data_IF_122335676832
#
_entry.id   IF_122335676832
#
_cell.length_a   1.000
_cell.length_b   1.000
_cell.length_c   1.000
_cell.angle_alpha   90.00
_cell.angle_beta   90.00
_cell.angle_gamma   90.00
#
_symmetry.space_group_name_H-M   'P 1'
#
loop_
_entity.id
_entity.type
_entity.pdbx_description
1 polymer ?
#
# COMPACT_ATOMS: atom_id res chain seq x y z
N UNK A 1 -38.29 -1.06 41.85
CA UNK A 1 -37.80 -0.01 43.20
C UNK A 1 -37.64 1.23 42.79
N UNK A 2 -38.51 1.77 42.36
CA UNK A 2 -39.11 2.95 43.25
C UNK A 2 -38.46 4.17 42.17
N UNK A 3 -39.48 4.74 41.56
CA UNK A 3 -40.43 5.77 41.95
C UNK A 3 -40.73 6.92 42.19
N UNK A 4 -40.44 8.29 42.03
CA UNK A 4 -41.27 8.81 42.29
C UNK A 4 -41.21 10.33 41.39
N UNK A 5 -42.33 10.67 40.03
CA UNK A 5 -43.77 11.09 40.80
C UNK A 5 -43.29 12.61 41.89
N UNK A 6 -43.97 13.82 41.07
CA UNK A 6 -44.77 14.55 41.42
C UNK A 6 -45.13 15.65 41.62
N UNK A 7 -45.96 17.00 41.05
CA UNK A 7 -46.62 17.92 41.63
C UNK A 7 -46.21 19.11 41.28
N UNK A 8 -46.36 19.90 40.03
CA UNK A 8 -47.61 20.86 40.06
C UNK A 8 -48.51 22.06 41.02
N UNK A 9 -48.14 23.78 40.63
CA UNK A 9 -49.19 24.17 41.78
C UNK A 9 -49.42 25.30 40.95
N UNK A 10 -50.43 25.36 40.09
CA UNK A 10 -51.02 26.93 39.79
C UNK A 10 -51.15 28.30 40.93
N UNK A 11 -51.77 28.57 40.11
CA UNK A 11 -51.59 30.38 40.49
C UNK A 11 -52.32 31.04 39.71
N UNK A 12 -53.64 31.59 39.91
CA UNK A 12 -54.47 32.35 38.67
C UNK A 12 -54.62 33.72 39.73
N UNK A 13 -54.97 34.53 38.75
CA UNK A 13 -55.73 36.29 39.08
C UNK A 13 -54.99 37.24 38.16
N UNK A 14 -55.76 38.29 37.07
CA UNK A 14 -56.99 38.30 36.92
C UNK A 14 -56.86 39.68 36.77
N UNK A 15 -57.60 39.99 35.50
CA UNK A 15 -58.40 41.41 35.21
C UNK A 15 -57.80 42.40 34.54
N UNK A 16 -57.83 43.20 33.59
CA UNK A 16 -58.80 43.71 32.77
C UNK A 16 -58.70 45.01 32.16
N UNK A 17 -58.57 44.81 30.73
CA UNK A 17 -58.84 46.17 29.85
C UNK A 17 -59.19 46.59 28.63
N UNK A 18 -60.25 46.23 28.15
CA UNK A 18 -60.74 46.08 26.92
C UNK A 18 -60.65 47.36 25.65
N UNK A 19 -59.69 47.13 24.84
CA UNK A 19 -60.06 48.15 23.79
C UNK A 19 -60.20 47.81 22.46
N UNK A 20 -60.94 47.46 21.11
CA UNK A 20 -61.12 47.23 20.64
C UNK A 20 -60.10 47.51 19.01
N UNK A 21 -59.37 47.13 18.58
CA UNK A 21 -58.85 47.58 17.15
C UNK A 21 -58.73 46.11 16.02
N UNK A 22 -60.12 45.68 15.32
CA UNK A 22 -59.87 44.96 14.29
C UNK A 22 -59.21 45.10 13.01
N UNK A 23 -57.91 44.13 13.29
CA UNK A 23 -57.29 44.38 12.07
C UNK A 23 -57.30 43.00 11.35
N UNK A 24 -58.08 42.52 10.85
CA UNK A 24 -58.13 41.24 9.95
C UNK A 24 -56.68 41.00 9.56
N UNK A 25 -55.64 39.99 10.35
CA UNK A 25 -54.75 39.40 9.63
C UNK A 25 -55.55 38.24 8.75
N UNK A 26 -55.49 38.51 7.24
CA UNK A 26 -55.71 37.29 6.37
C UNK A 26 -54.38 36.75 6.62
N UNK A 27 -54.51 35.37 7.18
CA UNK A 27 -53.65 34.27 7.16
C UNK A 27 -53.00 34.28 5.59
N UNK A 28 -52.30 35.05 5.34
CA UNK A 28 -51.47 34.18 3.82
C UNK A 28 -51.04 33.16 3.98
N UNK A 29 -51.98 32.58 2.73
CA UNK A 29 -51.73 30.94 2.41
C UNK A 29 -50.75 30.97 2.19
N UNK A 30 -49.63 29.77 2.75
CA UNK A 30 -48.84 29.33 2.35
C UNK A 30 -48.19 29.51 0.96
N UNK A 31 -47.56 30.42 0.57
CA UNK A 31 -47.27 30.22 -1.40
C UNK A 31 -46.02 29.13 -1.45
N UNK A 32 -47.08 28.02 -2.47
CA UNK A 32 -46.76 27.13 -2.92
C UNK A 32 -45.41 27.34 -3.98
N UNK A 33 -44.25 27.56 -3.81
CA UNK A 33 -43.19 27.45 -4.50
C UNK A 33 -42.87 26.44 -5.65
N UNK A 34 -43.39 26.21 -7.26
CA UNK A 34 -42.96 25.46 -7.95
C UNK A 34 -42.55 26.03 -9.06
N UNK A 35 -41.68 24.77 -9.98
CA UNK A 35 -41.11 24.98 -11.18
C UNK A 35 -42.44 25.69 -11.88
N UNK A 36 -41.36 27.25 -12.92
CA UNK A 36 -42.11 27.89 -13.34
C UNK A 36 -42.91 29.08 -12.60
N UNK A 37 -42.58 29.04 -11.34
CA UNK A 37 -43.76 29.76 -10.51
C UNK A 37 -42.85 31.64 -10.51
N UNK A 38 -43.65 32.26 -11.27
CA UNK A 38 -43.50 33.69 -11.86
C UNK A 38 -44.16 34.74 -10.60
N UNK A 39 -43.03 35.65 -10.42
CA UNK A 39 -43.84 36.59 -9.43
C UNK A 39 -42.99 38.08 -9.78
N UNK A 40 -43.81 39.33 -10.00
CA UNK A 40 -43.22 40.41 -9.98
C UNK A 40 -42.40 40.80 -8.91
N UNK A 41 -41.50 41.81 -9.79
CA UNK A 41 -40.79 42.65 -8.62
C UNK A 41 -41.47 43.59 -8.02
N UNK A 42 -41.62 43.95 -6.33
CA UNK A 42 -42.16 44.72 -6.03
C UNK A 42 -41.23 45.63 -6.08
N UNK A 43 -42.07 47.58 -6.01
CA UNK A 43 -41.51 48.44 -6.71
C UNK A 43 -40.25 49.33 -5.64
N UNK A 44 -40.63 48.51 -4.56
CA UNK A 44 -39.97 49.06 -2.98
C UNK A 44 -38.31 48.23 -3.18
N UNK A 45 -37.19 48.57 -2.58
CA UNK A 45 -36.20 47.99 -2.68
C UNK A 45 -36.32 46.90 -1.91
N UNK A 46 -36.74 46.81 -0.41
CA UNK A 46 -36.72 46.42 0.69
C UNK A 46 -37.72 44.87 0.97
N UNK A 47 -38.73 45.42 0.24
CA UNK A 47 -39.62 44.35 -0.09
C UNK A 47 -39.54 43.41 -1.20
N UNK A 48 -38.26 43.92 -2.11
CA UNK A 48 -37.72 43.13 -3.13
C UNK A 48 -36.42 42.07 -2.79
N UNK A 49 -35.73 42.79 -1.47
CA UNK A 49 -34.77 41.90 -0.98
C UNK A 49 -35.95 40.79 -0.26
N UNK A 50 -36.93 40.86 0.42
CA UNK A 50 -37.41 40.15 1.36
C UNK A 50 -38.05 39.17 0.24
N UNK A 51 -38.78 39.48 -0.90
CA UNK A 51 -39.19 38.53 -1.41
C UNK A 51 -38.00 37.38 -2.26
N UNK A 52 -36.64 38.14 -2.64
CA UNK A 52 -35.84 37.60 -3.46
C UNK A 52 -35.12 36.11 -1.98
N UNK A 53 -35.33 37.16 -1.28
CA UNK A 53 -34.79 35.73 0.18
C UNK A 53 -35.79 34.39 0.49
N UNK A 54 -37.26 35.31 0.31
CA UNK A 54 -38.24 33.99 -0.08
C UNK A 54 -38.14 33.22 -0.40
N UNK A 55 -37.45 33.42 -2.12
CA UNK A 55 -37.25 32.74 -3.44
C UNK A 55 -35.86 31.82 -3.37
N UNK A 56 -34.98 32.11 -2.60
CA UNK A 56 -33.68 31.38 -2.51
C UNK A 56 -33.80 30.44 -1.60
N UNK A 57 -35.13 30.73 -0.27
CA UNK A 57 -35.05 29.82 0.46
C UNK A 57 -35.89 28.99 0.21
N UNK A 58 -36.76 28.57 -0.65
CA UNK A 58 -37.19 28.14 -1.66
C UNK A 58 -36.07 27.08 -2.37
N UNK A 59 -35.55 27.71 -3.08
CA UNK A 59 -34.53 26.80 -3.91
C UNK A 59 -33.63 26.10 -3.36
N UNK A 60 -32.88 26.97 -2.26
CA UNK A 60 -32.40 26.22 -1.46
C UNK A 60 -32.56 24.90 -0.73
N UNK A 61 -34.40 24.75 0.18
CA UNK A 61 -35.00 23.79 0.40
C UNK A 61 -34.67 22.89 -0.68
N UNK A 62 -35.30 22.99 -2.17
CA UNK A 62 -35.91 22.09 -3.03
C UNK A 62 -34.42 21.44 -3.33
N UNK A 63 -33.38 22.06 -3.57
CA UNK A 63 -31.61 21.59 -4.20
C UNK A 63 -31.57 20.82 -3.04
N UNK A 64 -31.76 21.11 -1.78
CA UNK A 64 -31.17 20.76 -0.18
C UNK A 64 -31.81 18.93 -0.81
N UNK A 65 -33.01 18.71 -1.20
CA UNK A 65 -33.39 17.68 -0.64
C UNK A 65 -33.47 16.81 -2.17
N UNK A 66 -33.41 17.25 -3.02
CA UNK A 66 -32.81 16.84 -4.82
C UNK A 66 -32.29 15.48 -4.72
N UNK A 67 -32.89 14.43 -5.17
CA UNK A 67 -31.98 13.23 -5.85
C UNK A 67 -31.06 13.25 -6.34
N UNK A 68 -30.00 12.18 -6.79
CA UNK A 68 -29.75 11.83 -8.18
C UNK A 68 -30.26 11.92 -9.19
N UNK A 69 -30.14 12.28 -10.21
CA UNK A 69 -31.21 12.40 -11.76
C UNK A 69 -32.18 13.43 -11.55
N UNK A 70 -32.39 14.24 -10.67
CA UNK A 70 -33.27 15.05 -10.40
C UNK A 70 -32.51 16.27 -11.03
N UNK A 71 -33.28 17.49 -11.29
CA UNK A 71 -32.63 18.53 -11.65
C UNK A 71 -33.38 19.83 -10.23
N UNK A 72 -31.96 20.55 -10.17
CA UNK A 72 -32.34 21.37 -9.32
C UNK A 72 -32.89 22.45 -9.84
N UNK A 73 -33.37 23.51 -8.81
CA UNK A 73 -34.09 24.78 -9.01
C UNK A 73 -33.22 25.99 -9.65
N UNK A 74 -33.61 26.75 -10.16
CA UNK A 74 -33.00 28.18 -10.28
C UNK A 74 -34.15 29.49 -10.19
N UNK A 75 -33.36 30.47 -9.74
CA UNK A 75 -33.48 31.86 -9.59
C UNK A 75 -33.61 32.51 -10.99
N UNK A 76 -34.55 32.71 -12.20
CA UNK A 76 -34.06 33.54 -13.33
C UNK A 76 -35.09 35.16 -12.72
N UNK A 77 -34.31 36.27 -13.66
CA UNK A 77 -34.78 37.29 -13.26
C UNK A 77 -34.90 38.55 -14.80
N UNK A 78 -35.61 38.42 -14.88
CA UNK A 78 -36.09 40.16 -15.93
C UNK A 78 -35.83 41.26 -15.20
N UNK A 79 -35.98 42.37 -15.68
CA UNK A 79 -36.47 44.02 -15.24
C UNK A 79 -37.65 44.12 -14.29
N UNK A 80 -38.70 43.24 -14.62
CA UNK A 80 -39.90 42.81 -13.56
C UNK A 80 -40.43 41.88 -13.07
N UNK A 81 -39.89 40.57 -13.05
CA UNK A 81 -40.14 39.83 -12.61
C UNK A 81 -39.14 38.76 -12.22
N UNK A 82 -39.48 37.91 -11.27
CA UNK A 82 -38.39 36.51 -10.55
C UNK A 82 -39.35 35.45 -11.37
N UNK A 83 -38.73 34.35 -11.52
CA UNK A 83 -39.09 32.96 -12.33
C UNK A 83 -38.35 32.09 -11.57
N UNK A 84 -38.93 30.40 -10.80
CA UNK A 84 -38.40 29.62 -10.47
C UNK A 84 -38.06 28.46 -11.94
N UNK A 85 -36.69 28.67 -12.56
CA UNK A 85 -36.40 27.74 -13.32
C UNK A 85 -35.54 26.65 -12.88
N UNK A 86 -36.00 25.32 -13.93
CA UNK A 86 -35.17 24.32 -13.95
C UNK A 86 -33.56 24.59 -14.20
N UNK A 87 -32.79 24.05 -12.79
CA UNK A 87 -31.09 23.92 -12.86
C UNK A 87 -30.74 22.92 -13.65
N UNK A 88 -29.31 22.35 -13.14
CA UNK A 88 -28.93 21.10 -13.62
C UNK A 88 -29.16 20.23 -12.82
N UNK A 89 -29.06 18.88 -13.46
CA UNK A 89 -29.51 17.72 -13.01
C UNK A 89 -28.25 17.16 -11.71
N UNK A 90 -28.59 16.84 -10.75
CA UNK A 90 -27.96 16.37 -9.74
C UNK A 90 -27.27 15.27 -9.98
N UNK A 91 -26.00 15.40 -10.16
CA UNK A 91 -25.09 14.31 -10.78
C UNK A 91 -25.17 12.84 -9.67
N UNK A 92 -25.25 11.37 -10.13
CA UNK A 92 -25.21 10.36 -9.63
C UNK A 92 -24.17 9.78 -8.95
N UNK A 93 -23.66 9.56 -7.43
CA UNK A 93 -22.87 9.34 -7.14
C UNK A 93 -21.59 8.56 -7.56
N UNK A 94 -20.60 8.97 -8.04
CA UNK A 94 -19.48 7.73 -8.40
C UNK A 94 -19.49 6.83 -7.25
N UNK A 95 -20.16 5.85 -7.69
CA UNK A 95 -19.92 4.48 -6.69
C UNK A 95 -18.47 4.21 -7.19
N UNK A 96 -17.19 4.30 -6.49
CA UNK A 96 -16.21 3.40 -6.05
C UNK A 96 -16.23 2.07 -6.83
N UNK A 97 -15.42 1.34 -7.82
CA UNK A 97 -15.54 0.36 -8.20
C UNK A 97 -15.55 -0.53 -7.03
N UNK A 98 -15.98 -1.19 -6.33
CA UNK A 98 -15.65 -2.48 -5.65
C UNK A 98 -14.23 -2.97 -5.75
N UNK A 99 -13.59 -3.14 -5.05
CA UNK A 99 -12.19 -3.81 -5.08
C UNK A 99 -12.33 -5.55 -5.23
N UNK A 100 -12.06 -5.43 -6.65
CA UNK A 100 -12.08 -6.92 -6.80
C UNK A 100 -10.77 -7.60 -6.07
N UNK A 101 -11.31 -8.50 -5.14
CA UNK A 101 -10.07 -9.35 -4.72
C UNK A 101 -9.12 -10.32 -5.34
N UNK A 102 -7.97 -10.23 -5.23
CA UNK A 102 -6.99 -11.07 -6.06
C UNK A 102 -7.15 -12.86 -6.46
N UNK A 103 -7.22 -13.30 -7.56
CA UNK A 103 -7.20 -14.70 -7.57
C UNK A 103 -6.30 -15.62 -7.01
N UNK A 104 -6.37 -16.57 -7.00
CA UNK A 104 -5.47 -17.46 -6.43
C UNK A 104 -4.37 -17.11 -7.28
N UNK A 105 -4.35 -17.64 -8.78
CA UNK A 105 -3.45 -17.06 -10.06
C UNK A 105 -2.34 -16.04 -9.70
N UNK A 106 -3.11 -14.92 -9.39
CA UNK A 106 -2.65 -13.63 -9.46
C UNK A 106 -1.94 -13.36 -7.74
N UNK A 107 -2.01 -13.88 -6.89
CA UNK A 107 -1.34 -14.09 -5.77
C UNK A 107 -0.02 -14.81 -5.65
N UNK A 108 -0.45 -16.43 -6.52
CA UNK A 108 0.50 -17.22 -6.50
C UNK A 108 1.71 -16.07 -7.01
N UNK A 109 1.69 -15.87 -8.59
CA UNK A 109 2.56 -15.29 -9.76
C UNK A 109 3.26 -13.46 -8.77
N UNK A 110 2.52 -13.04 -8.21
CA UNK A 110 3.12 -12.22 -6.93
C UNK A 110 4.08 -12.95 -6.00
N UNK A 111 3.70 -14.08 -5.88
CA UNK A 111 4.36 -14.41 -4.29
C UNK A 111 5.52 -15.14 -5.47
N UNK A 112 5.83 -15.40 -6.43
CA UNK A 112 6.62 -16.28 -7.44
C UNK A 112 7.97 -14.76 -7.48
N UNK A 113 7.45 -13.79 -7.77
CA UNK A 113 7.93 -12.68 -8.09
C UNK A 113 8.40 -12.23 -7.14
N UNK A 114 8.16 -11.76 -6.41
CA UNK A 114 8.32 -11.34 -4.61
C UNK A 114 9.75 -12.15 -4.25
N UNK A 115 9.05 -13.82 -4.43
CA UNK A 115 10.61 -14.60 -4.02
C UNK A 115 11.88 -14.05 -4.80
N UNK A 116 11.83 -13.95 -5.67
CA UNK A 116 12.32 -14.22 -7.07
C UNK A 116 13.57 -13.06 -6.81
N UNK A 117 12.59 -11.57 -6.45
CA UNK A 117 13.38 -10.82 -6.31
C UNK A 117 14.19 -10.38 -4.77
N UNK A 118 13.19 -10.76 -3.73
CA UNK A 118 13.95 -10.94 -2.24
C UNK A 118 15.10 -11.84 -2.08
N UNK A 119 15.32 -13.11 -3.14
CA UNK A 119 16.30 -13.95 -3.50
C UNK A 119 17.87 -13.09 -3.95
N UNK A 120 17.57 -12.45 -5.34
CA UNK A 120 18.23 -11.71 -5.87
C UNK A 120 18.69 -10.49 -5.17
N UNK A 121 18.11 -9.46 -4.15
CA UNK A 121 18.85 -8.52 -3.57
C UNK A 121 19.48 -8.85 -2.43
N UNK A 122 19.12 -9.87 -1.80
CA UNK A 122 19.73 -10.88 -0.46
C UNK A 122 21.13 -11.00 -1.08
N UNK A 123 21.22 -11.99 -2.30
CA UNK A 123 22.50 -12.20 -2.73
C UNK A 123 23.32 -11.00 -3.44
N UNK A 124 22.42 -9.88 -3.62
CA UNK A 124 23.67 -8.91 -4.61
C UNK A 124 24.27 -8.49 -3.03
N UNK A 125 23.30 -7.62 -2.51
CA UNK A 125 23.91 -7.04 -1.42
C UNK A 125 24.63 -8.05 -0.45
N UNK A 126 24.86 -9.10 -0.43
CA UNK A 126 26.39 -9.77 -0.66
C UNK A 126 26.60 -10.41 1.22
N UNK A 127 28.03 -10.78 1.59
CA UNK A 127 28.34 -11.04 2.41
C UNK A 127 29.80 -10.84 3.06
N UNK A 128 29.50 -10.62 4.35
CA UNK A 128 30.80 -10.12 5.60
C UNK A 128 31.76 -11.42 5.79
N UNK A 129 32.95 -11.61 5.32
CA UNK A 129 33.77 -12.05 5.49
C UNK A 129 34.49 -11.84 6.38
N UNK A 130 35.31 -12.64 7.20
CA UNK A 130 36.57 -12.13 8.22
C UNK A 130 37.62 -12.89 7.30
N UNK A 131 38.75 -12.14 6.75
CA UNK A 131 39.68 -12.17 6.62
C UNK A 131 40.92 -12.20 7.57
N UNK A 132 42.12 -12.27 7.14
CA UNK A 132 43.38 -12.19 7.84
C UNK A 132 43.54 -10.88 8.23
N UNK A 133 43.28 -9.86 7.58
CA UNK A 133 43.42 -8.37 7.44
C UNK A 133 41.84 -7.70 8.31
N UNK A 134 40.92 -8.46 8.93
CA UNK A 134 39.58 -8.17 9.74
C UNK A 134 38.31 -8.59 8.84
N UNK A 135 37.24 -8.47 9.30
CA UNK A 135 35.88 -8.21 8.99
C UNK A 135 35.51 -7.17 7.28
N UNK A 136 35.59 -8.08 6.59
CA UNK A 136 35.16 -7.02 5.57
C UNK A 136 33.97 -7.51 4.86
N UNK A 137 33.38 -6.82 3.78
CA UNK A 137 31.94 -6.79 3.37
C UNK A 137 32.47 -6.94 1.82
N UNK A 138 31.26 -7.57 1.17
CA UNK A 138 31.81 -7.91 -0.28
C UNK A 138 30.07 -7.95 -0.97
N UNK A 139 30.04 -7.19 -1.87
CA UNK A 139 29.07 -7.20 -2.91
C UNK A 139 28.80 -8.87 -3.59
N UNK A 140 27.87 -9.02 -3.73
CA UNK A 140 27.36 -10.39 -4.94
C UNK A 140 26.99 -10.12 -6.14
N UNK A 141 27.50 -9.23 -6.56
CA UNK A 141 26.26 -8.63 -7.70
C UNK A 141 27.16 -9.56 -8.87
N UNK A 142 26.55 -10.01 -10.39
CA UNK A 142 26.88 -10.96 -11.17
C UNK A 142 28.39 -10.81 -11.40
N UNK A 143 28.86 -9.62 -11.68
CA UNK A 143 30.25 -9.03 -11.93
C UNK A 143 31.40 -9.06 -10.84
N UNK A 144 30.58 -9.15 -9.63
CA UNK A 144 31.66 -9.47 -8.31
C UNK A 144 31.66 -10.91 -8.01
N UNK A 145 30.70 -11.73 -8.83
CA UNK A 145 30.60 -13.17 -8.72
C UNK A 145 31.67 -13.87 -9.59
N UNK A 146 31.70 -12.95 -10.28
CA UNK A 146 32.64 -13.61 -12.09
C UNK A 146 34.26 -13.18 -11.33
N UNK A 147 33.88 -11.92 -10.73
CA UNK A 147 35.84 -11.50 -10.49
C UNK A 147 35.94 -12.45 -9.29
N UNK A 148 35.53 -12.46 -8.49
CA UNK A 148 35.59 -13.54 -6.94
C UNK A 148 36.20 -15.25 -7.81
N UNK A 149 35.36 -15.72 -8.91
CA UNK A 149 35.80 -16.60 -9.68
C UNK A 149 36.98 -16.60 -9.87
N UNK A 150 37.10 -15.86 -10.74
CA UNK A 150 38.57 -15.27 -11.60
C UNK A 150 40.38 -15.17 -10.72
N UNK A 151 39.75 -14.50 -9.67
CA UNK A 151 40.89 -14.54 -8.94
C UNK A 151 41.14 -16.10 -7.83
N UNK A 152 39.74 -16.80 -7.61
CA UNK A 152 40.41 -17.79 -7.09
C UNK A 152 40.60 -18.71 -8.01
N UNK A 153 40.53 -18.63 -9.19
CA UNK A 153 41.29 -19.52 -10.48
C UNK A 153 42.40 -19.66 -10.56
N UNK A 154 42.73 -17.87 -10.44
CA UNK A 154 44.36 -17.50 -10.72
C UNK A 154 45.06 -18.31 -9.19
N UNK A 155 44.67 -18.41 -8.35
CA UNK A 155 45.04 -19.08 -7.16
C UNK A 155 45.32 -20.48 -7.69
N UNK A 156 44.05 -21.10 -8.45
CA UNK A 156 44.36 -22.56 -8.50
C UNK A 156 45.18 -22.72 -9.29
N UNK A 157 45.74 -22.00 -10.10
CA UNK A 157 46.57 -22.01 -11.19
C UNK A 157 48.12 -21.58 -10.53
N UNK A 158 48.36 -21.75 -9.08
CA UNK A 158 49.31 -21.37 -8.69
C UNK A 158 49.80 -19.97 -7.94
N UNK A 159 48.98 -18.62 -8.10
CA UNK A 159 48.92 -17.76 -7.27
C UNK A 159 49.21 -17.52 -6.36
N UNK A 160 50.09 -17.16 -5.10
CA UNK A 160 49.80 -17.02 -4.32
C UNK A 160 49.53 -15.52 -3.05
N UNK A 161 49.13 -14.83 -4.19
CA UNK A 161 48.11 -13.44 -3.80
C UNK A 161 47.90 -12.78 -4.94
N UNK A 162 46.73 -12.31 -5.06
CA UNK A 162 45.97 -11.66 -6.04
C UNK A 162 45.68 -9.78 -5.33
N UNK A 163 45.50 -8.80 -6.38
CA UNK A 163 44.92 -7.71 -6.58
C UNK A 163 43.38 -8.11 -6.12
N UNK A 164 42.36 -7.55 -5.37
CA UNK A 164 41.02 -7.49 -5.02
C UNK A 164 40.79 -6.35 -4.09
N UNK A 165 39.77 -6.03 -3.63
CA UNK A 165 38.93 -5.36 -3.08
C UNK A 165 38.07 -5.77 -2.44
N UNK A 166 37.75 -5.02 -0.55
CA UNK A 166 35.71 -4.89 -0.69
C UNK A 166 35.31 -4.01 -0.64
N UNK A 167 34.52 -3.88 -0.07
CA UNK A 167 33.25 -2.46 -1.04
C UNK A 167 33.87 -1.22 -0.26
N UNK A 168 34.20 -0.11 -0.83
CA UNK A 168 34.47 1.10 -0.31
C UNK A 168 35.65 0.99 -0.20
N UNK A 169 36.33 -0.14 -0.34
CA UNK A 169 38.17 0.18 -0.05
C UNK A 169 39.00 -0.30 -1.18
N UNK A 170 40.46 0.43 -1.42
CA UNK A 170 41.09 0.41 -2.01
C UNK A 170 41.96 -1.15 -2.79
N UNK A 171 42.40 -1.34 -3.49
CA UNK A 171 42.78 -2.40 -4.46
C UNK A 171 43.85 -2.93 -3.54
N UNK A 172 43.84 -4.30 -2.80
CA UNK A 172 45.19 -4.40 -2.49
C UNK A 172 45.59 -5.74 -2.47
N UNK A 173 46.55 -6.44 -2.36
CA UNK A 173 47.13 -7.86 -2.42
C UNK A 173 46.39 -8.58 -1.13
N UNK A 174 45.50 -9.57 -1.68
CA UNK A 174 44.39 -10.71 -1.08
C UNK A 174 45.54 -12.25 -0.92
N UNK A 175 46.05 -12.53 -0.06
CA UNK A 175 46.64 -13.68 -0.18
C UNK A 175 45.65 -14.84 -0.68
N UNK A 176 46.14 -15.93 -1.13
CA UNK A 176 46.02 -17.10 -1.51
C UNK A 176 44.84 -17.62 -0.39
N UNK A 177 45.16 -17.91 0.85
CA UNK A 177 44.02 -18.08 2.17
C UNK A 177 43.14 -17.44 1.93
N UNK A 178 43.09 -16.15 2.20
CA UNK A 178 41.91 -15.00 1.86
C UNK A 178 41.11 -15.33 0.82
N UNK A 179 41.34 -15.65 -0.74
CA UNK A 179 41.04 -15.55 -1.29
C UNK A 179 39.93 -16.87 -1.35
N UNK A 180 40.45 -18.16 -1.22
CA UNK A 180 40.05 -19.09 -1.10
C UNK A 180 38.57 -19.40 0.25
N UNK A 181 39.21 -18.58 1.26
CA UNK A 181 37.93 -18.18 2.16
C UNK A 181 36.82 -17.28 1.63
N UNK A 182 37.00 -16.29 0.87
CA UNK A 182 36.40 -15.51 0.52
C UNK A 182 35.44 -15.95 -1.04
N UNK A 183 36.10 -17.13 -1.67
CA UNK A 183 35.33 -17.98 -2.88
C UNK A 183 33.89 -19.26 -1.67
N UNK A 184 34.61 -19.44 -0.78
CA UNK A 184 33.98 -20.43 -0.27
C UNK A 184 32.81 -19.90 0.45
N UNK A 185 33.07 -19.02 1.05
CA UNK A 185 31.76 -18.19 1.56
C UNK A 185 30.85 -17.63 0.63
N UNK A 186 31.20 -17.03 -0.17
CA UNK A 186 30.21 -16.67 -1.08
C UNK A 186 29.95 -17.86 -1.85
N UNK A 187 30.95 -18.81 -2.51
CA UNK A 187 30.00 -19.96 -3.31
C UNK A 187 28.90 -20.73 -2.33
N UNK A 188 28.72 -20.76 -0.88
CA UNK A 188 28.20 -21.46 0.07
C UNK A 188 26.89 -20.64 0.27
N UNK A 189 27.03 -18.73 0.20
CA UNK A 189 26.05 -18.18 0.46
C UNK A 189 25.08 -18.27 -0.54
N UNK A 190 25.60 -18.35 -1.72
CA UNK A 190 24.71 -17.72 -2.90
C UNK A 190 24.24 -19.63 -3.23
N UNK A 191 24.89 -20.79 -2.79
CA UNK A 191 24.21 -21.97 -3.34
C UNK A 191 23.00 -21.92 -2.33
N UNK A 192 23.19 -21.21 -0.80
CA UNK A 192 22.43 -21.62 -0.15
C UNK A 192 20.72 -20.87 -0.11
N UNK A 193 21.06 -19.94 -0.56
CA UNK A 193 20.33 -18.70 -1.28
C UNK A 193 19.04 -19.20 -2.33
N UNK A 194 19.83 -19.74 -3.35
CA UNK A 194 19.10 -20.01 -4.41
C UNK A 194 18.41 -21.46 -4.25
N UNK A 195 18.99 -22.49 -3.54
CA UNK A 195 18.66 -23.95 -3.38
C UNK A 195 17.53 -23.32 -2.23
N UNK A 196 17.25 -22.11 -1.04
CA UNK A 196 16.00 -21.72 -0.46
C UNK A 196 15.02 -21.68 -1.22
N UNK A 197 15.01 -20.37 -2.34
CA UNK A 197 14.36 -19.91 -3.31
C UNK A 197 13.65 -20.78 -3.96
N UNK A 198 14.44 -21.82 -4.62
CA UNK A 198 13.98 -22.72 -5.39
C UNK A 198 12.62 -23.54 -4.96
N UNK A 199 12.99 -24.09 -3.82
CA UNK A 199 12.15 -25.19 -2.42
C UNK A 199 10.95 -24.21 -2.50
N UNK A 200 10.91 -22.67 -2.29
CA UNK A 200 9.84 -21.77 -1.32
C UNK A 200 8.79 -22.00 -2.94
N UNK A 201 9.94 -20.82 -4.36
CA UNK A 201 8.87 -21.07 -5.26
C UNK A 201 8.13 -22.66 -5.25
N UNK A 202 8.60 -23.91 -5.10
CA UNK A 202 8.21 -24.54 -5.31
C UNK A 202 6.43 -25.12 -4.51
N UNK A 203 6.94 -24.36 -3.35
CA UNK A 203 5.92 -24.13 -2.08
C UNK A 203 4.80 -23.72 -2.29
N UNK A 204 5.16 -22.67 -3.33
CA UNK A 204 4.41 -21.62 -3.63
C UNK A 204 3.72 -21.74 -4.77
N UNK A 205 3.98 -22.71 -5.88
CA UNK A 205 2.98 -22.96 -7.06
C UNK A 205 2.50 -24.56 -6.57
N UNK A 206 2.70 -25.16 -5.35
CA UNK A 206 1.98 -26.36 -4.90
C UNK A 206 0.78 -26.29 -4.22
N UNK A 207 0.98 -25.16 -3.53
CA UNK A 207 -0.25 -24.46 -2.69
C UNK A 207 -1.55 -24.14 -3.51
N UNK A 208 -2.64 -24.61 -2.45
CA UNK A 208 -4.22 -24.59 -3.14
C UNK A 208 -4.80 -23.86 -2.51
N UNK A 209 -4.32 -23.50 -1.20
CA UNK A 209 -5.16 -22.38 -0.20
C UNK A 209 -4.64 -21.06 -0.11
N UNK A 210 -5.50 -20.21 -0.76
CA UNK A 210 -5.25 -18.76 -1.04
C UNK A 210 -4.73 -17.86 0.37
N UNK A 211 -5.66 -18.55 1.50
CA UNK A 211 -5.29 -17.99 2.73
C UNK A 211 -3.79 -18.42 3.37
N UNK A 212 -3.28 -19.69 3.05
CA UNK A 212 -2.11 -20.17 3.26
C UNK A 212 -0.98 -19.57 2.37
N UNK A 213 -1.30 -19.47 1.03
CA UNK A 213 -0.68 -18.70 -0.18
C UNK A 213 -0.07 -17.34 0.06
N UNK A 214 -1.32 -16.90 0.98
CA UNK A 214 -0.95 -14.92 1.31
C UNK A 214 -0.27 -15.48 2.16
N UNK A 215 0.12 -15.66 2.94
CA UNK A 215 1.11 -15.26 4.40
C UNK A 215 2.77 -16.63 4.13
N UNK A 216 2.64 -16.74 2.46
CA UNK A 216 3.75 -17.54 2.66
C UNK A 216 4.92 -16.52 2.06
N UNK A 217 6.01 -15.95 2.80
CA UNK A 217 6.99 -15.03 2.65
C UNK A 217 8.47 -15.40 2.41
N UNK A 218 9.26 -15.29 2.30
CA UNK A 218 10.77 -15.17 2.10
C UNK A 218 11.66 -15.02 3.55
N UNK A 219 11.90 -16.29 3.38
CA UNK A 219 12.64 -16.78 5.28
C UNK A 219 11.27 -17.43 5.46
N UNK A 220 10.24 -17.99 4.94
CA UNK A 220 9.19 -19.14 5.87
C UNK A 220 10.04 -20.35 6.24
N UNK A 221 9.73 -21.07 6.93
CA UNK A 221 10.24 -22.88 7.49
C UNK A 221 9.01 -23.31 6.74
N UNK A 222 9.90 -23.79 5.39
CA UNK A 222 9.43 -25.08 3.92
C UNK A 222 8.80 -26.33 4.89
N UNK A 223 7.88 -26.42 4.20
CA UNK A 223 7.27 -28.12 4.30
C UNK A 223 8.75 -28.72 4.29
N UNK A 224 8.23 -29.52 5.57
CA UNK A 224 9.27 -30.64 5.89
C UNK A 224 10.36 -31.53 4.33
N UNK A 225 9.24 -32.05 3.45
CA UNK A 225 9.61 -32.41 2.56
C UNK A 225 10.73 -31.56 1.42
N UNK A 226 10.34 -30.63 1.29
CA UNK A 226 11.02 -29.66 0.64
C UNK A 226 12.47 -29.50 1.20
N UNK A 227 11.98 -28.94 2.52
CA UNK A 227 13.51 -28.91 3.43
C UNK A 227 14.36 -29.82 3.76
N UNK A 228 13.74 -30.99 4.04
CA UNK A 228 15.02 -32.39 3.79
C UNK A 228 15.65 -32.01 2.25
N UNK A 229 14.85 -32.34 1.18
CA UNK A 229 15.74 -31.98 -0.08
C UNK A 229 16.62 -31.44 -0.30
N UNK A 230 16.33 -29.91 0.07
CA UNK A 230 16.93 -28.75 0.26
C UNK A 230 17.86 -28.90 1.27
N UNK A 231 18.34 -29.53 1.92
CA UNK A 231 18.94 -29.94 3.13
C UNK A 231 20.08 -30.68 2.77
N UNK A 232 19.65 -32.21 1.70
CA UNK A 232 20.50 -32.53 1.09
C UNK A 232 21.52 -32.25 0.28
N UNK A 233 20.69 -31.16 -0.76
CA UNK A 233 21.63 -30.47 -1.94
C UNK A 233 22.60 -29.88 -1.16
N UNK A 234 22.19 -28.92 0.07
CA UNK A 234 22.77 -28.21 0.44
C UNK A 234 24.43 -28.77 1.11
N UNK A 235 24.48 -29.88 1.94
CA UNK A 235 25.06 -30.75 2.46
C UNK A 235 26.12 -31.41 1.48
N UNK A 236 25.43 -31.85 0.06
CA UNK A 236 26.50 -32.14 -1.05
C UNK A 236 26.97 -31.08 -1.91
N UNK A 237 26.29 -29.93 -1.75
CA UNK A 237 27.12 -28.71 -2.56
C UNK A 237 28.22 -28.25 -1.45
N UNK A 238 28.63 -28.50 -0.23
CA UNK A 238 29.83 -28.06 0.88
C UNK A 238 30.71 -29.26 0.86
N UNK A 239 30.29 -30.19 0.44
CA UNK A 239 31.11 -31.63 0.67
C UNK A 239 31.83 -31.62 -0.76
N UNK A 240 31.46 -30.81 -1.73
CA UNK A 240 31.96 -30.25 -3.61
C UNK A 240 33.29 -29.50 -2.83
N UNK A 241 32.86 -28.51 -1.93
CA UNK A 241 33.42 -26.89 -2.00
C UNK A 241 34.74 -27.58 -1.13
N UNK A 242 34.25 -28.48 -0.29
CA UNK A 242 35.44 -28.68 1.08
C UNK A 242 36.41 -29.40 -0.09
N UNK A 243 36.10 -30.36 -0.82
CA UNK A 243 37.20 -31.24 -1.72
C UNK A 243 37.92 -30.51 -2.77
N UNK A 244 37.43 -29.29 -3.16
CA UNK A 244 38.08 -28.87 -4.23
C UNK A 244 39.24 -27.94 -3.03
N UNK A 245 38.92 -27.35 -1.95
CA UNK A 245 39.83 -26.72 -1.24
C UNK A 245 40.73 -27.65 -0.20
N UNK A 246 40.62 -29.13 -0.46
CA UNK A 246 41.07 -29.83 0.20
C UNK A 246 41.96 -30.37 -0.65
N UNK A 247 42.13 -30.55 -1.96
CA UNK A 247 43.13 -30.94 -3.38
C UNK A 247 43.79 -29.87 -3.30
N UNK A 248 43.18 -28.41 -3.24
CA UNK A 248 44.33 -26.96 -3.49
C UNK A 248 45.34 -27.36 -1.99
N UNK A 249 44.67 -27.50 -1.21
CA UNK A 249 45.68 -27.33 0.06
C UNK A 249 47.32 -28.44 -0.52
N UNK A 250 46.25 -29.74 -0.37
CA UNK A 250 47.55 -30.51 -0.67
C UNK A 250 48.34 -30.13 -2.44
N UNK A 251 48.45 -29.39 -2.94
CA UNK A 251 48.80 -29.07 -4.69
C UNK A 251 49.91 -27.85 -3.86
N UNK A 252 49.59 -27.06 -2.70
CA UNK A 252 50.53 -25.67 -2.00
C UNK A 252 51.94 -26.96 -1.80
N UNK A 253 51.35 -27.36 -0.55
CA UNK A 253 52.21 -28.38 0.49
C UNK A 253 53.20 -29.32 -0.60
N UNK A 254 53.04 -29.44 -2.02
CA UNK A 254 53.92 -30.29 -2.71
C UNK A 254 54.73 -29.51 -3.52
N UNK A 255 55.22 -28.32 -3.47
CA UNK A 255 55.45 -26.68 -3.73
C UNK A 255 56.56 -26.38 -2.86
N UNK A 256 56.66 -26.54 -1.39
CA UNK A 256 57.85 -26.13 -0.86
C UNK A 256 58.71 -27.41 -0.82
#
# INVERSE_FOLDING_TARGET
MDENEVKDATGIIGTTGSSDSSASTESEKPIVMELGYKVPKPDSPDEEAELYAKLESAVNEHNSAAQPGEYNWGISFTNSEYEIIQGEVVPEPIVPPTPVEPTIEEVREDKLNTASATCETLIYDGIDVTLSSGKKHFSLEIADQSNIDGIFNAVTLGATAYPYHADGELCTMFSASDIVLLYMSYKNFVTAQTTYCNALRQWIMREKDKDTLLVIEYGATLPDDLNEEMNKILAAANEQVQAIVSKLAATVDMTE
#
